data_IF_391924746358
#
_entry.id   IF_391924746358
#
_cell.length_a   1.000
_cell.length_b   1.000
_cell.length_c   1.000
_cell.angle_alpha   90.00
_cell.angle_beta   90.00
_cell.angle_gamma   90.00
#
_symmetry.space_group_name_H-M   'P 1'
#
loop_
_entity.id
_entity.type
_entity.pdbx_description
1 polymer ?
#
# COMPACT_ATOMS: atom_id res chain seq x y z
N UNK A 1 9.31 15.22 -6.37
CA UNK A 1 8.36 13.69 -7.16
C UNK A 1 8.71 12.55 -6.74
N UNK A 2 9.91 11.85 -6.48
CA UNK A 2 10.20 10.83 -5.56
C UNK A 2 9.39 10.75 -4.39
N UNK A 3 10.11 12.05 -3.16
CA UNK A 3 9.27 12.04 -2.06
C UNK A 3 7.77 12.18 -1.99
N UNK A 4 7.14 12.77 -2.94
CA UNK A 4 5.87 12.69 -3.13
C UNK A 4 4.89 11.24 -3.18
N UNK A 5 5.81 10.59 -3.94
CA UNK A 5 5.74 9.37 -4.12
C UNK A 5 5.92 7.89 -3.01
N UNK A 6 7.17 8.63 -2.19
CA UNK A 6 7.34 8.34 -1.08
C UNK A 6 6.21 7.94 -0.15
N UNK A 7 6.27 9.63 0.07
CA UNK A 7 5.08 9.82 1.29
C UNK A 7 3.78 9.51 1.06
N UNK A 8 3.51 9.25 -0.20
CA UNK A 8 1.70 8.75 -0.52
C UNK A 8 1.84 7.28 -0.53
N UNK A 9 3.30 6.27 -0.56
CA UNK A 9 2.92 4.83 -0.62
C UNK A 9 3.18 4.76 1.70
N UNK A 10 3.99 5.48 2.14
CA UNK A 10 3.74 5.55 3.24
C UNK A 10 2.51 5.58 4.05
N UNK A 11 1.82 6.85 3.62
CA UNK A 11 0.45 7.40 4.09
C UNK A 11 -0.29 6.11 4.18
N UNK A 12 -0.37 5.10 2.57
CA UNK A 12 -1.31 4.31 2.06
C UNK A 12 -1.25 3.30 3.33
N UNK A 13 0.03 3.12 3.31
CA UNK A 13 0.36 2.17 4.11
C UNK A 13 -0.23 2.10 5.55
N UNK A 14 -0.41 2.89 6.30
CA UNK A 14 -0.59 3.72 8.00
C UNK A 14 -2.15 3.81 7.72
N UNK A 15 -3.08 3.56 7.05
CA UNK A 15 -4.28 4.01 6.79
C UNK A 15 -5.22 2.93 7.87
N UNK A 16 -4.85 1.84 7.57
CA UNK A 16 -5.40 0.94 8.41
C UNK A 16 -4.89 -0.66 8.54
N UNK A 17 -5.15 -1.33 9.14
CA UNK A 17 -4.34 -2.48 9.67
C UNK A 17 -4.51 -3.46 8.56
N UNK A 18 -5.52 -3.83 7.77
CA UNK A 18 -5.99 -4.07 6.68
C UNK A 18 -4.87 -3.85 5.24
N UNK A 19 -4.29 -2.60 4.95
CA UNK A 19 -3.87 -1.62 4.07
C UNK A 19 -2.41 -2.07 4.25
N UNK A 20 -1.77 -2.10 5.65
CA UNK A 20 -0.16 -2.59 6.66
C UNK A 20 -0.23 -4.41 5.68
N UNK A 21 -1.15 -5.08 5.98
CA UNK A 21 -0.93 -6.44 6.13
C UNK A 21 -0.98 -6.87 4.17
N UNK A 22 -1.68 -6.09 3.62
CA UNK A 22 -1.81 -5.96 2.23
C UNK A 22 -0.74 -6.07 1.48
N UNK A 23 -0.33 -4.31 1.67
CA UNK A 23 1.09 -3.89 1.11
C UNK A 23 2.17 -3.79 1.09
N UNK A 24 2.39 -4.01 2.71
CA UNK A 24 3.75 -4.10 3.25
C UNK A 24 4.78 -5.13 2.32
N UNK A 25 4.43 -6.15 2.09
CA UNK A 25 5.20 -7.01 1.35
C UNK A 25 5.93 -6.14 -0.08
N UNK A 26 5.15 -5.86 -0.61
CA UNK A 26 4.91 -4.95 -2.16
C UNK A 26 6.07 -3.94 -1.97
N UNK A 27 5.44 -2.94 -0.83
CA UNK A 27 6.82 -1.95 -0.64
C UNK A 27 8.30 -2.15 -0.17
N UNK A 28 7.69 -2.96 0.89
CA UNK A 28 9.26 -3.42 1.65
C UNK A 28 10.25 -4.69 0.28
N UNK A 29 9.71 -5.03 -0.83
CA UNK A 29 10.45 -5.49 -1.57
C UNK A 29 11.36 -4.79 -2.58
N UNK A 30 10.57 -3.42 -2.58
CA UNK A 30 11.76 -2.96 -3.25
C UNK A 30 12.47 -1.44 -2.62
N UNK A 31 12.31 -2.12 -1.39
CA UNK A 31 13.20 -0.96 -0.33
C UNK A 31 14.23 -0.21 -0.65
N UNK A 32 14.87 -0.62 -1.66
CA UNK A 32 16.18 -0.25 -1.85
C UNK A 32 15.72 1.03 -3.36
N UNK A 33 15.05 1.41 -3.63
CA UNK A 33 14.37 2.47 -4.42
C UNK A 33 13.94 3.70 -3.21
N UNK A 34 13.80 3.35 -2.27
CA UNK A 34 13.39 4.39 -1.71
C UNK A 34 14.44 5.31 -1.09
N UNK A 35 14.58 6.46 -0.66
CA UNK A 35 15.28 7.76 -0.22
C UNK A 35 15.82 6.84 1.29
N UNK A 36 16.91 6.90 1.79
CA UNK A 36 17.66 6.49 2.74
C UNK A 36 16.40 6.38 4.18
N UNK A 37 16.10 7.46 4.50
CA UNK A 37 14.76 8.24 5.66
C UNK A 37 13.59 6.86 5.57
N UNK A 38 13.34 7.03 4.04
CA UNK A 38 11.94 6.25 3.99
C UNK A 38 12.67 4.92 4.28
N UNK A 39 13.50 4.31 3.45
CA UNK A 39 13.99 2.87 3.54
C UNK A 39 14.25 2.55 4.78
N UNK A 40 14.63 3.99 6.27
CA UNK A 40 14.65 3.28 7.85
C UNK A 40 13.09 3.34 8.30
N UNK A 41 12.44 3.87 7.90
CA UNK A 41 11.17 3.56 8.43
C UNK A 41 10.49 3.06 7.68
N UNK A 42 10.79 2.38 6.72
CA UNK A 42 9.69 1.31 6.37
C UNK A 42 10.14 0.36 6.76
N UNK A 43 11.71 -0.13 6.85
CA UNK A 43 11.95 -1.17 7.42
C UNK A 43 12.25 -1.32 8.75
N UNK A 44 11.80 -0.33 9.62
CA UNK A 44 11.37 -0.82 10.94
C UNK A 44 10.24 -0.84 11.19
N UNK A 45 8.90 0.07 10.80
CA UNK A 45 7.64 -0.38 10.73
C UNK A 45 6.87 -1.99 11.03
N UNK A 46 7.73 -2.79 10.43
CA UNK A 46 7.20 -3.92 10.64
C UNK A 46 6.88 -4.43 12.31
N UNK A 47 8.61 -3.93 13.02
CA UNK A 47 8.73 -4.20 14.55
C UNK A 47 7.86 -3.30 15.44
N UNK A 48 7.35 -2.08 14.58
CA UNK A 48 6.71 -1.68 15.60
C UNK A 48 5.19 -2.17 15.75
N UNK A 49 4.38 -2.33 14.36
CA UNK A 49 3.29 -3.07 14.28
C UNK A 49 3.16 -4.27 15.10
N UNK A 50 4.42 -5.19 15.07
CA UNK A 50 4.52 -6.68 15.37
C UNK A 50 4.12 -5.88 17.51
N UNK A 51 4.76 -5.33 17.70
CA UNK A 51 4.83 -5.27 19.16
C UNK A 51 3.77 -4.43 19.78
N UNK A 52 2.79 -3.66 19.00
CA UNK A 52 2.07 -2.81 19.29
C UNK A 52 0.54 -2.94 18.70
N UNK A 53 0.66 -3.61 17.39
CA UNK A 53 -0.48 -4.29 16.24
C UNK A 53 -1.83 -2.85 16.23
N UNK A 54 -1.58 -1.93 15.57
CA UNK A 54 -2.54 -0.98 15.87
C UNK A 54 -3.77 -1.22 14.76
N UNK A 55 -4.83 -0.93 14.83
CA UNK A 55 -5.44 -0.95 13.79
C UNK A 55 -4.82 0.21 12.68
N UNK A 56 -4.74 1.72 12.92
CA UNK A 56 -4.09 2.51 12.45
C UNK A 56 -2.47 3.06 12.93
N UNK A 57 -1.40 3.34 11.67
CA UNK A 57 -0.48 3.13 12.60
C UNK A 57 -0.38 5.13 12.53
N UNK A 58 0.02 5.35 13.60
CA UNK A 58 -0.27 6.75 14.08
C UNK A 58 1.54 7.21 13.95
N UNK A 59 1.62 7.61 12.76
CA UNK A 59 3.42 8.13 12.27
C UNK A 59 3.96 8.72 13.75
N UNK A 60 3.30 9.77 14.69
CA UNK A 60 4.10 10.37 15.28
C UNK A 60 4.09 9.75 16.43
N UNK A 61 3.28 9.09 16.65
CA UNK A 61 3.52 8.22 17.94
C UNK A 61 4.89 7.09 17.53
N UNK A 62 4.84 6.69 16.05
CA UNK A 62 5.54 5.50 15.56
C UNK A 62 7.00 6.39 15.41
N UNK A 63 7.10 7.91 15.54
CA UNK A 63 8.29 8.87 15.23
C UNK A 63 9.02 8.68 16.88
N UNK A 64 8.13 8.55 17.45
CA UNK A 64 8.75 8.94 18.95
C UNK A 64 9.24 7.62 19.12
N UNK A 65 8.75 6.16 19.03
CA UNK A 65 9.13 5.05 19.46
C UNK A 65 10.20 4.48 19.00
N UNK A 66 10.32 5.01 17.64
CA UNK A 66 11.64 5.02 16.60
C UNK A 66 12.72 5.72 17.38
N UNK A 67 12.89 7.15 17.83
CA UNK A 67 14.25 7.66 18.08
C UNK A 67 13.99 7.14 19.47
N UNK A 68 13.38 7.16 20.57
CA UNK A 68 13.53 6.50 21.71
C UNK A 68 13.75 5.03 22.47
N UNK A 69 13.23 4.06 21.15
CA UNK A 69 13.21 2.86 21.92
C UNK A 69 13.86 1.68 20.76
N UNK A 70 13.59 2.24 19.25
CA UNK A 70 13.98 1.03 18.56
C UNK A 70 15.82 1.76 18.15
N UNK A 71 15.53 3.61 18.06
CA UNK A 71 16.74 3.89 17.87
C UNK A 71 17.61 4.63 18.86
N UNK A 72 17.82 4.11 19.97
CA UNK A 72 18.28 5.23 21.43
C UNK A 72 19.59 5.80 21.10
N UNK A 73 20.15 5.78 19.95
CA UNK A 73 21.61 6.30 19.87
C UNK A 73 21.69 7.39 18.39
N UNK A 74 20.33 6.91 17.95
CA UNK A 74 20.44 8.35 16.74
C UNK A 74 20.37 9.80 17.16
N UNK A 75 21.36 10.37 15.66
CA UNK A 75 21.90 11.42 16.01
C UNK A 75 20.32 12.83 16.21
N UNK A 76 20.57 13.75 16.83
CA UNK A 76 19.52 14.90 16.93
C UNK A 76 19.34 15.15 15.38
N UNK A 77 19.86 15.27 14.30
CA UNK A 77 20.21 15.72 13.17
C UNK A 77 19.24 14.73 12.56
N UNK A 78 19.14 13.50 12.67
CA UNK A 78 18.38 12.03 12.12
C UNK A 78 17.23 12.21 12.40
N UNK A 79 17.18 12.15 14.38
CA UNK A 79 15.85 12.26 14.60
C UNK A 79 14.89 13.26 13.99
N UNK A 80 15.61 14.57 14.52
CA UNK A 80 14.56 15.74 13.40
C UNK A 80 14.38 15.57 11.78
N UNK A 81 15.12 14.98 11.16
CA UNK A 81 14.66 14.40 9.61
C UNK A 81 13.14 13.45 9.72
N UNK A 82 13.64 11.93 10.56
CA UNK A 82 12.40 11.28 11.00
C UNK A 82 11.28 12.03 11.06
N UNK A 83 11.42 12.40 12.55
CA UNK A 83 9.93 13.31 12.82
C UNK A 83 9.38 14.26 12.05
N UNK A 84 10.20 14.67 11.34
CA UNK A 84 9.97 15.87 10.35
C UNK A 84 9.02 14.94 8.83
N UNK A 85 9.37 14.20 8.53
CA UNK A 85 8.71 12.86 8.02
C UNK A 85 7.58 12.18 8.30
N UNK A 86 7.71 11.98 9.44
CA UNK A 86 6.24 11.29 9.76
C UNK A 86 5.47 12.27 10.28
N UNK A 87 5.62 13.38 10.68
CA UNK A 87 4.46 14.83 11.11
C UNK A 87 3.80 14.68 9.58
N UNK A 88 4.73 15.02 9.06
CA UNK A 88 4.15 15.71 7.24
C UNK A 88 3.31 14.16 6.78
N UNK A 89 3.56 13.11 6.35
CA UNK A 89 2.64 12.34 6.67
C UNK A 89 1.58 11.96 7.07
N UNK A 90 1.71 11.89 8.43
CA UNK A 90 0.54 12.06 9.34
C UNK A 90 -0.60 13.39 8.61
N UNK A 91 -0.30 14.26 8.58
CA UNK A 91 -0.93 15.06 8.01
C UNK A 91 -1.32 15.05 7.14
N UNK A 92 -0.84 14.23 6.09
CA UNK A 92 -1.42 14.64 4.44
C UNK A 92 -2.70 13.50 4.51
N UNK A 93 -3.40 13.95 3.42
CA UNK A 93 -4.48 13.80 2.82
C UNK A 93 -4.42 12.06 2.48
N UNK A 94 -5.53 11.37 2.38
CA UNK A 94 -5.44 10.13 2.07
C UNK A 94 -5.56 10.08 0.46
N UNK A 95 -4.47 9.01 -0.31
CA UNK A 95 -4.50 9.34 -1.51
C UNK A 95 -6.25 8.65 -2.35
N UNK A 96 -6.67 8.73 -3.03
CA UNK A 96 -7.94 8.62 -3.62
C UNK A 96 -7.59 7.27 -3.96
N UNK A 97 -8.61 6.53 -4.38
CA UNK A 97 -8.93 4.97 -5.28
C UNK A 97 -8.17 4.93 -5.96
N UNK A 98 -8.53 5.76 -6.91
CA UNK A 98 -8.21 6.09 -8.22
C UNK A 98 -6.78 6.33 -8.71
N UNK A 99 -6.43 6.54 -7.86
CA UNK A 99 -4.51 6.89 -7.90
C UNK A 99 -4.09 5.86 -8.53
N UNK A 100 -3.42 6.41 -9.83
CA UNK A 100 -2.67 5.71 -10.52
C UNK A 100 -1.95 4.50 -9.77
N UNK A 101 -0.89 4.77 -8.56
CA UNK A 101 0.09 4.02 -7.62
C UNK A 101 -0.63 3.12 -6.74
N UNK A 102 -1.61 3.82 -6.57
CA UNK A 102 -2.65 2.55 -5.18
C UNK A 102 -3.25 1.81 -6.44
N UNK A 103 -3.63 2.22 -7.23
CA UNK A 103 -4.03 0.75 -8.38
C UNK A 103 -3.28 -0.08 -9.02
N UNK A 104 -1.96 0.40 -8.88
CA UNK A 104 -0.33 -0.25 -9.43
C UNK A 104 -0.66 -1.00 -8.43
N UNK A 105 -0.44 -1.13 -7.08
CA UNK A 105 -0.27 -1.57 -5.66
C UNK A 105 -1.26 -2.87 -5.67
N UNK A 106 -2.85 -2.46 -5.92
CA UNK A 106 -3.81 -3.26 -6.16
C UNK A 106 -3.54 -4.66 -6.86
N UNK A 107 -3.22 -4.15 -7.97
CA UNK A 107 -3.22 -4.90 -9.22
C UNK A 107 -1.72 -5.93 -8.60
N UNK A 108 -0.39 -5.44 -8.29
CA UNK A 108 0.57 -6.27 -7.47
C UNK A 108 -0.01 -6.99 -6.52
N UNK A 109 -0.58 -6.84 -5.70
CA UNK A 109 -1.31 -7.75 -4.71
C UNK A 109 -2.09 -8.89 -5.37
N UNK A 110 -3.67 -8.45 -5.92
CA UNK A 110 -4.34 -9.29 -6.62
C UNK A 110 -3.02 -10.63 -7.66
N UNK A 111 -2.17 -10.13 -7.99
CA UNK A 111 -1.31 -10.95 -9.09
C UNK A 111 -0.57 -11.97 -8.43
N UNK A 112 0.05 -11.70 -7.09
CA UNK A 112 0.66 -12.55 -6.66
C UNK A 112 -0.15 -13.32 -5.34
N UNK A 113 -1.21 -12.56 -5.04
CA UNK A 113 -1.82 -13.88 -4.83
C UNK A 113 -2.53 -14.48 -4.79
N UNK A 114 -3.29 -14.11 -6.65
CA UNK A 114 -3.52 -15.53 -7.03
C UNK A 114 -2.54 -16.16 -7.89
N UNK A 115 -1.17 -15.85 -8.20
CA UNK A 115 -0.37 -16.58 -8.63
C UNK A 115 -0.15 -17.63 -7.50
N UNK A 116 -0.02 -16.95 -6.37
CA UNK A 116 0.39 -18.36 -5.02
C UNK A 116 -0.62 -19.25 -4.76
N UNK A 117 -1.87 -18.82 -4.73
CA UNK A 117 -3.04 -19.72 -4.96
C UNK A 117 -2.96 -20.57 -6.01
N UNK A 118 -2.98 -20.25 -7.53
CA UNK A 118 -2.89 -20.96 -8.33
C UNK A 118 -1.40 -22.29 -7.94
N UNK A 119 -0.37 -22.21 -7.48
CA UNK A 119 0.43 -23.15 -7.09
C UNK A 119 0.40 -23.64 -6.23
N UNK A 120 -0.35 -23.36 -5.31
CA UNK A 120 -0.96 -24.18 -4.11
C UNK A 120 -1.70 -25.25 -4.60
N UNK A 121 -2.61 -24.97 -5.80
CA UNK A 121 -3.78 -25.78 -6.22
C UNK A 121 -3.11 -26.83 -7.30
N UNK A 122 -1.76 -26.68 -7.22
CA UNK A 122 -0.98 -27.46 -8.41
C UNK A 122 -0.41 -28.33 -7.34
N UNK A 123 -0.04 -28.31 -6.11
CA UNK A 123 0.51 -28.95 -4.74
C UNK A 123 -0.49 -29.52 -4.07
N UNK A 124 -2.35 -29.82 -4.16
CA UNK A 124 -2.55 -30.55 -3.16
C UNK A 124 -3.13 -29.65 -2.06
N UNK A 125 -2.35 -28.11 -2.16
CA UNK A 125 -3.03 -27.35 -0.65
C UNK A 125 -4.00 -26.80 -1.15
N UNK A 126 -4.45 -26.24 -1.64
CA UNK A 126 -5.42 -25.61 -2.35
C UNK A 126 -6.89 -26.03 -3.41
N UNK A 127 -7.91 -25.22 -3.10
CA UNK A 127 -9.32 -26.04 -4.14
C UNK A 127 -9.50 -24.90 -5.19
N UNK A 128 -9.28 -25.29 -6.66
CA UNK A 128 -9.53 -24.72 -7.55
C UNK A 128 -10.92 -23.10 -7.22
N UNK A 129 -11.97 -23.67 -6.80
CA UNK A 129 -12.73 -23.22 -6.10
C UNK A 129 -12.58 -21.79 -5.35
N UNK A 130 -11.42 -21.78 -4.92
CA UNK A 130 -10.69 -20.63 -4.05
C UNK A 130 -9.71 -19.71 -4.69
N UNK A 131 -9.02 -20.28 -6.07
CA UNK A 131 -8.48 -19.26 -7.26
C UNK A 131 -9.80 -18.45 -7.92
N UNK A 132 -10.91 -19.28 -8.12
CA UNK A 132 -11.64 -18.75 -9.03
C UNK A 132 -12.26 -17.64 -8.17
N UNK A 133 -12.65 -17.57 -6.70
CA UNK A 133 -13.39 -16.23 -5.78
C UNK A 133 -12.28 -15.34 -5.68
N UNK A 134 -10.81 -15.92 -5.81
CA UNK A 134 -10.20 -14.69 -5.81
C UNK A 134 -9.67 -13.59 -7.49
N UNK A 135 -10.57 -14.58 -7.96
CA UNK A 135 -10.08 -14.00 -9.16
C UNK A 135 -11.23 -13.12 -9.45
N UNK A 136 -12.49 -13.47 -9.06
CA UNK A 136 -14.13 -12.35 -8.60
C UNK A 136 -13.59 -11.23 -8.05
N UNK A 137 -13.16 -11.62 -6.56
CA UNK A 137 -12.98 -10.35 -6.06
C UNK A 137 -11.61 -9.35 -6.47
N UNK A 138 -10.97 -9.82 -6.89
CA UNK A 138 -9.95 -8.96 -7.85
C UNK A 138 -10.70 -8.32 -9.07
N UNK A 139 -11.82 -9.02 -9.69
CA UNK A 139 -12.36 -8.21 -11.03
C UNK A 139 -13.08 -7.22 -10.39
N UNK A 140 -13.89 -7.30 -9.42
CA UNK A 140 -14.86 -6.22 -8.37
C UNK A 140 -14.04 -5.38 -8.02
N UNK A 141 -12.94 -5.34 -7.69
CA UNK A 141 -12.17 -4.29 -6.97
C UNK A 141 -11.85 -3.36 -8.33
N UNK A 142 -11.08 -4.27 -9.07
CA UNK A 142 -10.55 -3.39 -10.48
C UNK A 142 -11.89 -2.91 -11.17
N UNK A 143 -12.90 -3.25 -11.43
CA UNK A 143 -14.21 -3.19 -11.88
C UNK A 143 -14.52 -1.73 -11.41
N UNK A 144 -14.43 -1.36 -9.43
CA UNK A 144 -14.96 0.06 -8.34
C UNK A 144 -13.58 0.99 -9.33
N UNK A 145 -12.62 0.90 -9.33
CA UNK A 145 -11.74 1.93 -9.50
C UNK A 145 -11.36 2.06 -11.00
N UNK A 146 -11.69 1.03 -12.00
CA UNK A 146 -12.30 1.60 -13.58
C UNK A 146 -13.55 2.58 -13.14
N UNK A 147 -14.69 1.92 -12.57
CA UNK A 147 -15.99 2.80 -12.58
C UNK A 147 -15.51 4.49 -12.16
N UNK A 148 -14.74 4.20 -11.35
CA UNK A 148 -14.26 5.68 -10.54
C UNK A 148 -13.37 6.81 -11.48
N UNK A 149 -12.38 5.93 -12.20
CA UNK A 149 -11.66 6.64 -13.10
C UNK A 149 -12.49 6.86 -13.99
N UNK A 150 -13.25 6.12 -14.60
CA UNK A 150 -14.08 6.32 -15.78
C UNK A 150 -15.15 7.47 -15.79
N UNK A 151 -15.87 7.42 -14.79
CA UNK A 151 -16.81 8.87 -14.36
C UNK A 151 -15.67 10.11 -14.74
N UNK A 152 -14.80 10.25 -13.64
CA UNK A 152 -14.10 11.26 -13.59
C UNK A 152 -13.49 11.86 -15.05
N UNK A 153 -13.01 10.66 -15.95
CA UNK A 153 -12.49 11.22 -16.73
C UNK A 153 -13.65 11.51 -17.94
N UNK A 154 -14.44 10.72 -18.66
CA UNK A 154 -14.96 10.85 -19.82
C UNK A 154 -16.24 9.62 -20.12
N UNK A 155 -17.58 10.21 -19.75
CA UNK A 155 -18.40 9.74 -19.98
C UNK A 155 -19.11 9.59 -21.17
N UNK A 156 -18.32 9.92 -21.75
CA UNK A 156 -18.84 10.25 -23.38
C UNK A 156 -18.20 8.95 -24.15
N UNK A 157 -16.89 9.34 -24.01
CA UNK A 157 -15.65 8.09 -24.22
C UNK A 157 -16.75 6.66 -24.12
N UNK A 158 -16.76 6.28 -22.96
CA UNK A 158 -17.37 5.22 -22.66
C UNK A 158 -18.62 4.79 -23.05
N UNK A 159 -19.54 5.43 -22.92
CA UNK A 159 -20.57 5.20 -24.16
C UNK A 159 -20.65 5.07 -25.25
N UNK A 160 -19.71 5.53 -26.19
CA UNK A 160 -19.09 5.07 -27.22
C UNK A 160 -18.40 3.83 -27.16
N UNK A 161 -17.69 3.39 -26.85
CA UNK A 161 -17.51 1.95 -26.85
C UNK A 161 -18.05 0.87 -26.44
N UNK A 162 -19.30 1.52 -25.60
CA UNK A 162 -20.15 0.48 -25.23
C UNK A 162 -20.87 0.41 -26.32
N UNK A 163 -21.34 1.05 -27.35
CA UNK A 163 -21.80 1.10 -28.52
C UNK A 163 -21.48 0.26 -29.27
N UNK A 164 -19.69 -0.04 -29.56
CA UNK A 164 -19.45 -0.52 -30.70
C UNK A 164 -19.22 -1.51 -30.40
N UNK A 165 -19.16 -2.17 -29.04
CA UNK A 165 -19.19 -3.53 -28.76
C UNK A 165 -20.37 -4.10 -28.66
N UNK A 166 -21.39 -3.44 -29.04
CA UNK A 166 -22.68 -4.30 -29.36
C UNK A 166 -22.74 -5.04 -30.75
#
# INVERSE_FOLDING_TARGET
METDLEAKLLKYLTLDRENWHRYNPLVGAKIERYSKEYQSIISSLPDYVKDYDPEVINLEEYSTWYCTISHPSISDVEASTIKAICHRVHQMDEPPQDDPVIRELSIRHWATTISDMAYEVTIGKRKMLEVEEAVQDYTQEMQHHSKQYSFVNNDALIFEQLEERK
#
